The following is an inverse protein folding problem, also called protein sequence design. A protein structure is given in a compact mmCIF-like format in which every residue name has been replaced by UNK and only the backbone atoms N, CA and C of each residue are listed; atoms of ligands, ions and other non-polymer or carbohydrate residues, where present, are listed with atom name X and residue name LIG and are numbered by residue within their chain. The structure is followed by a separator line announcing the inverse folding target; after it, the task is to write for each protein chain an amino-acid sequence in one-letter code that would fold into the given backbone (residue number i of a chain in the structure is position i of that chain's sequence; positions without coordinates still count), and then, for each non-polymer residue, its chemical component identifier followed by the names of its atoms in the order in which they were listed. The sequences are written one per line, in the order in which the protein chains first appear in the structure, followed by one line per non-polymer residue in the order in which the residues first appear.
data_IF_441472702205
#
_entry.id   IF_441472702205
#
_cell.length_a   1.000
_cell.length_b   1.000
_cell.length_c   1.000
_cell.angle_alpha   90.00
_cell.angle_beta   90.00
_cell.angle_gamma   90.00
#
_symmetry.space_group_name_H-M   'P 1'
#
loop_
_entity.id
_entity.type
_entity.pdbx_description
1 polymer ?
#
# COMPACT_ATOMS: atom_id res chain seq x y z
N UNK A 1 31.65 12.73 -6.20
CA UNK A 1 30.47 12.97 -6.66
C UNK A 1 30.00 14.00 -8.57
N UNK A 2 31.23 13.61 -9.21
CA UNK A 2 31.43 14.37 -10.42
C UNK A 2 31.57 13.56 -11.33
N UNK A 3 31.09 11.91 -11.35
CA UNK A 3 31.37 10.68 -12.46
C UNK A 3 29.79 9.71 -12.92
N UNK A 4 28.92 10.50 -12.60
CA UNK A 4 27.69 9.98 -13.21
C UNK A 4 26.82 10.66 -13.80
N UNK A 5 27.27 11.95 -13.87
CA UNK A 5 26.06 12.40 -15.18
C UNK A 5 26.35 12.56 -16.42
N UNK A 6 27.77 12.03 -16.54
CA UNK A 6 28.28 11.70 -18.11
C UNK A 6 27.78 10.28 -19.08
N UNK A 7 26.91 9.55 -18.25
CA UNK A 7 26.82 8.32 -18.82
C UNK A 7 25.55 8.84 -19.63
N UNK A 8 24.89 9.12 -18.99
CA UNK A 8 23.24 9.11 -19.29
C UNK A 8 23.31 9.93 -20.87
N UNK A 9 24.18 11.07 -20.74
CA UNK A 9 24.21 11.91 -22.25
C UNK A 9 24.86 11.22 -22.77
N UNK A 10 25.93 10.40 -22.77
CA UNK A 10 26.36 9.14 -23.74
C UNK A 10 25.74 8.37 -24.59
N UNK A 11 24.89 8.01 -24.39
CA UNK A 11 23.72 6.85 -25.02
C UNK A 11 22.73 7.30 -25.66
N UNK A 12 22.25 9.29 -25.16
CA UNK A 12 21.57 9.65 -26.16
C UNK A 12 22.37 9.57 -27.62
N UNK A 13 23.85 10.07 -27.42
CA UNK A 13 24.09 10.21 -28.73
C UNK A 13 24.16 9.59 -29.85
N UNK A 14 23.92 7.93 -29.45
CA UNK A 14 24.38 6.85 -30.15
C UNK A 14 23.69 5.81 -30.97
N UNK A 15 22.83 6.60 -30.44
CA UNK A 15 21.08 6.42 -31.75
C UNK A 15 20.93 6.21 -33.35
N UNK A 16 20.84 5.50 -34.04
CA UNK A 16 20.31 6.03 -35.22
C UNK A 16 19.30 6.91 -35.20
N UNK A 17 19.75 7.92 -36.28
CA UNK A 17 18.78 8.92 -36.28
C UNK A 17 17.47 8.78 -36.57
N UNK A 18 16.36 9.52 -35.01
CA UNK A 18 15.15 9.05 -34.89
C UNK A 18 14.76 9.65 -36.13
N UNK A 19 13.53 8.68 -36.53
CA UNK A 19 12.03 9.61 -37.27
C UNK A 19 11.43 10.84 -36.40
N UNK A 20 11.54 11.68 -36.58
CA UNK A 20 11.09 13.11 -36.02
C UNK A 20 10.15 12.71 -35.63
N UNK A 21 10.39 13.65 -34.12
CA UNK A 21 8.90 13.30 -33.18
C UNK A 21 7.79 14.20 -33.72
N UNK A 22 6.50 13.83 -34.47
CA UNK A 22 5.55 14.58 -35.43
C UNK A 22 4.85 15.12 -34.11
N UNK A 23 4.77 14.81 -33.06
CA UNK A 23 3.53 15.63 -32.09
C UNK A 23 4.46 15.20 -30.47
N UNK A 24 4.41 16.72 -29.86
CA UNK A 24 4.47 16.65 -28.57
C UNK A 24 3.22 17.34 -27.64
N UNK A 25 3.04 16.46 -26.58
CA UNK A 25 1.87 17.31 -25.92
C UNK A 25 2.19 17.79 -23.98
N UNK A 26 1.64 18.73 -23.73
CA UNK A 26 1.97 19.04 -22.12
C UNK A 26 0.83 18.73 -21.43
N UNK A 27 0.04 17.89 -21.55
CA UNK A 27 -1.81 17.59 -20.91
C UNK A 27 -1.22 16.64 -20.43
N UNK A 28 -0.76 17.03 -18.68
CA UNK A 28 -0.82 15.80 -18.09
C UNK A 28 0.45 14.92 -18.05
N UNK A 29 1.68 16.05 -18.44
CA UNK A 29 2.86 15.28 -18.84
C UNK A 29 3.88 15.49 -20.40
N UNK A 30 4.72 15.46 -20.49
CA UNK A 30 5.22 15.48 -21.44
C UNK A 30 4.84 14.20 -22.58
N UNK A 31 4.17 14.41 -23.58
CA UNK A 31 4.22 13.02 -24.31
C UNK A 31 4.81 13.29 -25.66
N UNK A 32 6.12 12.28 -26.37
CA UNK A 32 6.31 12.18 -27.17
C UNK A 32 5.67 10.88 -27.80
N UNK A 33 5.76 11.28 -29.76
CA UNK A 33 5.01 10.35 -30.05
C UNK A 33 6.12 9.93 -31.60
N UNK A 34 5.73 8.94 -32.37
CA UNK A 34 6.86 8.96 -33.26
C UNK A 34 5.33 8.83 -34.29
N UNK A 35 5.45 9.21 -35.32
CA UNK A 35 4.39 9.36 -36.85
C UNK A 35 3.39 8.03 -37.15
N UNK A 36 4.41 6.80 -36.73
CA UNK A 36 3.55 5.24 -37.18
C UNK A 36 2.88 5.59 -35.76
N UNK A 37 2.95 5.95 -34.83
CA UNK A 37 2.21 5.34 -33.52
C UNK A 37 2.94 4.26 -32.79
N UNK A 38 4.05 3.84 -32.98
CA UNK A 38 5.03 2.35 -33.20
C UNK A 38 5.28 2.69 -31.46
N UNK A 39 6.31 3.74 -31.85
CA UNK A 39 6.93 4.29 -30.45
C UNK A 39 6.15 5.37 -29.68
N UNK A 40 5.97 5.19 -28.08
CA UNK A 40 5.40 7.06 -27.58
C UNK A 40 6.35 6.37 -26.00
N UNK A 41 6.36 7.54 -25.68
CA UNK A 41 6.95 8.26 -24.20
C UNK A 41 6.55 9.39 -23.57
N UNK A 42 5.91 9.16 -22.32
CA UNK A 42 5.62 9.97 -21.65
C UNK A 42 6.03 10.28 -20.48
N UNK A 43 6.32 11.25 -19.98
CA UNK A 43 7.53 11.92 -18.60
C UNK A 43 5.93 12.53 -17.44
N UNK A 44 5.92 11.43 -17.05
CA UNK A 44 5.35 12.12 -15.99
C UNK A 44 5.41 12.41 -14.08
N UNK A 45 4.44 12.43 -13.39
CA UNK A 45 4.97 12.30 -11.73
C UNK A 45 3.96 12.77 -11.14
N UNK A 46 4.26 12.42 -9.61
CA UNK A 46 3.79 13.29 -8.60
C UNK A 46 4.44 13.43 -7.51
N UNK A 47 3.97 14.64 -6.90
CA UNK A 47 4.33 14.43 -5.59
C UNK A 47 3.07 14.88 -4.52
N UNK A 48 3.72 14.22 -3.00
CA UNK A 48 2.50 14.18 -1.90
C UNK A 48 4.10 14.47 -0.80
N UNK A 49 3.46 16.02 -0.71
CA UNK A 49 3.70 16.29 0.84
C UNK A 49 2.63 16.62 1.70
N UNK A 50 3.18 16.35 2.79
CA UNK A 50 2.52 15.73 4.20
C UNK A 50 3.03 16.08 5.07
N UNK A 51 1.61 17.22 5.88
CA UNK A 51 2.38 17.17 7.60
C UNK A 51 1.79 16.57 8.67
N UNK A 52 2.33 16.02 9.55
CA UNK A 52 1.62 14.81 10.81
C UNK A 52 1.85 15.37 11.64
N UNK A 53 0.67 15.67 12.60
CA UNK A 53 0.83 15.61 14.14
C UNK A 53 0.35 14.96 14.90
N UNK A 54 1.43 14.05 15.79
CA UNK A 54 1.23 13.30 16.74
C UNK A 54 -0.02 14.27 18.11
N UNK A 55 -1.12 14.01 19.04
CA UNK A 55 -1.89 15.01 19.54
C UNK A 55 -1.46 14.22 20.89
N UNK A 56 -1.59 14.89 21.83
CA UNK A 56 -1.63 14.22 23.44
C UNK A 56 -2.58 12.90 23.78
N UNK A 57 -2.33 11.46 24.18
CA UNK A 57 -2.87 10.94 24.50
C UNK A 57 -3.85 11.63 26.04
N UNK A 58 -5.09 10.89 25.85
CA UNK A 58 -6.48 10.98 27.00
C UNK A 58 -6.24 10.25 27.93
N UNK A 59 -5.84 9.00 27.84
CA UNK A 59 -5.64 7.57 28.58
C UNK A 59 -4.86 6.56 28.14
N UNK A 60 -3.41 6.74 28.09
CA UNK A 60 -2.75 6.07 28.02
C UNK A 60 -2.48 5.48 29.21
N UNK A 61 -2.21 4.24 29.37
CA UNK A 61 -1.39 3.33 30.85
C UNK A 61 -0.10 2.92 30.14
N UNK A 62 0.10 3.67 28.99
CA UNK A 62 1.69 3.58 28.85
C UNK A 62 2.34 4.98 28.40
N UNK A 63 3.24 5.42 29.17
CA UNK A 63 3.75 6.27 29.11
C UNK A 63 4.92 6.49 28.03
N UNK A 64 4.00 7.00 26.88
CA UNK A 64 4.97 7.03 25.63
C UNK A 64 5.87 8.27 25.12
N UNK A 65 5.99 9.23 26.54
CA UNK A 65 6.49 10.43 26.61
C UNK A 65 7.38 11.27 25.62
N UNK A 66 7.54 10.14 24.92
CA UNK A 66 8.81 10.68 23.56
C UNK A 66 8.19 11.06 22.76
N UNK A 67 6.78 10.66 22.15
CA UNK A 67 5.94 11.09 21.02
C UNK A 67 4.84 12.02 20.82
N UNK A 68 4.71 12.08 21.61
CA UNK A 68 3.59 13.12 22.06
C UNK A 68 3.37 14.02 21.93
N UNK A 69 2.86 15.28 20.75
CA UNK A 69 3.53 16.66 20.80
C UNK A 69 4.39 16.84 19.87
N UNK A 70 4.55 15.75 18.75
CA UNK A 70 5.54 15.61 17.67
C UNK A 70 5.03 15.71 16.72
N UNK A 71 5.36 16.68 15.51
CA UNK A 71 4.69 17.52 14.25
C UNK A 71 6.04 17.33 13.10
N UNK A 72 5.58 17.64 12.00
CA UNK A 72 6.69 18.26 10.78
C UNK A 72 5.70 17.79 9.91
N UNK A 73 6.49 18.20 8.97
CA UNK A 73 6.44 18.55 7.14
C UNK A 73 7.49 17.37 6.59
N UNK A 74 7.28 16.97 5.68
CA UNK A 74 8.00 16.04 4.64
C UNK A 74 7.25 15.35 2.99
N UNK A 75 8.57 15.03 2.17
CA UNK A 75 7.97 14.12 1.30
C UNK A 75 7.42 12.77 1.46
N UNK A 76 5.97 12.52 1.66
CA UNK A 76 5.48 10.85 1.38
C UNK A 76 6.11 10.42 0.01
N UNK A 77 5.91 10.95 -1.18
CA UNK A 77 6.23 10.91 -2.50
C UNK A 77 6.92 11.88 -3.38
N UNK A 78 7.57 11.17 -3.91
CA UNK A 78 8.52 12.33 -4.99
C UNK A 78 8.36 11.11 -6.07
N UNK A 79 7.76 11.20 -7.13
CA UNK A 79 7.84 10.17 -8.53
C UNK A 79 8.22 10.95 -9.96
N UNK A 80 9.04 10.09 -10.00
CA UNK A 80 8.98 10.31 -11.79
C UNK A 80 8.44 9.11 -12.22
N UNK A 81 7.82 9.85 -13.24
CA UNK A 81 7.19 8.41 -14.28
C UNK A 81 7.28 8.82 -15.54
N UNK A 82 8.04 7.33 -16.15
CA UNK A 82 8.22 7.51 -17.26
C UNK A 82 7.25 6.11 -17.91
N UNK A 83 6.83 6.36 -18.90
CA UNK A 83 5.67 5.25 -19.66
C UNK A 83 5.34 5.29 -20.58
N UNK A 84 5.20 4.10 -21.73
CA UNK A 84 5.12 4.20 -22.84
C UNK A 84 5.20 3.17 -23.52
N UNK A 85 5.33 2.81 -24.87
CA UNK A 85 5.05 1.76 -25.99
C UNK A 85 6.14 1.47 -26.71
N UNK A 86 6.20 0.70 -27.02
CA UNK A 86 7.55 0.13 -28.38
C UNK A 86 6.71 -0.96 -29.12
N UNK A 87 6.05 -0.79 -30.05
CA UNK A 87 5.01 -1.54 -31.07
C UNK A 87 4.05 -1.74 -30.02
N UNK A 88 3.80 -3.19 -30.04
CA UNK A 88 2.57 -3.83 -28.84
C UNK A 88 3.51 -4.13 -27.38
N UNK A 89 4.43 -3.32 -27.07
CA UNK A 89 5.30 -3.94 -26.01
C UNK A 89 4.96 -2.35 -25.17
N UNK A 90 4.09 -2.61 -23.97
CA UNK A 90 4.12 -1.30 -23.12
C UNK A 90 5.21 -1.21 -21.83
N UNK A 91 5.94 -0.43 -21.61
CA UNK A 91 6.51 -0.15 -20.50
C UNK A 91 6.37 0.92 -19.22
N UNK A 92 6.81 1.16 -17.83
CA UNK A 92 6.52 1.75 -16.69
C UNK A 92 7.54 1.72 -16.26
N UNK A 93 8.10 3.07 -15.76
CA UNK A 93 9.06 2.94 -15.04
C UNK A 93 8.78 4.03 -14.29
N UNK A 94 8.52 3.67 -12.64
CA UNK A 94 8.18 4.66 -11.68
C UNK A 94 9.23 5.05 -10.70
N UNK A 95 10.22 6.08 -10.55
CA UNK A 95 11.22 6.10 -9.58
C UNK A 95 10.87 7.06 -8.31
N UNK A 96 10.57 6.60 -6.97
CA UNK A 96 10.29 7.49 -5.71
C UNK A 96 11.70 7.99 -5.55
N UNK A 97 12.19 9.42 -5.66
CA UNK A 97 13.26 10.32 -5.34
C UNK A 97 13.01 10.61 -3.90
N UNK A 98 12.41 10.60 -2.93
CA UNK A 98 11.35 11.01 -1.71
C UNK A 98 12.17 10.47 -0.47
N UNK A 99 13.56 9.84 -0.97
CA UNK A 99 14.65 8.39 -0.41
C UNK A 99 15.24 8.96 1.14
N UNK A 100 14.91 10.59 1.19
CA UNK A 100 15.23 11.00 2.60
C UNK A 100 14.57 11.52 3.51
N UNK A 101 12.63 11.33 3.11
CA UNK A 101 12.37 11.40 4.30
C UNK A 101 11.56 10.06 3.98
N UNK A 102 11.54 9.14 3.05
CA UNK A 102 10.85 8.03 3.13
C UNK A 102 11.78 7.00 2.54
N UNK A 103 11.99 5.52 3.63
CA UNK A 103 12.88 4.27 3.66
C UNK A 103 12.31 3.15 2.47
N UNK A 104 11.21 3.51 2.39
CA UNK A 104 10.44 3.02 0.70
C UNK A 104 11.22 3.57 -0.72
N UNK A 105 11.41 4.53 -0.49
CA UNK A 105 11.81 5.13 -1.65
C UNK A 105 12.36 4.40 -2.70
N UNK A 106 12.67 4.53 -3.94
CA UNK A 106 13.38 3.96 -5.12
C UNK A 106 12.10 3.24 -6.23
N UNK A 107 12.54 2.23 -7.10
CA UNK A 107 11.82 1.51 -7.84
C UNK A 107 10.59 1.40 -7.29
N UNK A 108 9.60 1.23 -8.14
CA UNK A 108 8.24 1.31 -7.74
C UNK A 108 7.72 0.15 -8.75
N UNK A 109 7.08 0.74 -9.74
CA UNK A 109 6.61 0.09 -10.94
C UNK A 109 7.94 -0.20 -12.36
N UNK A 110 8.16 -1.00 -12.37
CA UNK A 110 9.78 -1.30 -13.21
C UNK A 110 8.90 -2.77 -14.17
N UNK A 111 7.84 -1.99 -15.20
CA UNK A 111 8.02 -3.64 -15.71
C UNK A 111 7.72 -3.12 -17.68
N UNK A 112 7.66 -4.61 -18.44
CA UNK A 112 7.02 -4.04 -19.65
C UNK A 112 6.14 -5.20 -19.63
N UNK A 113 5.08 -5.27 -20.81
CA UNK A 113 3.56 -5.66 -20.59
C UNK A 113 3.37 -5.81 -21.88
N UNK A 114 2.74 -6.85 -22.53
CA UNK A 114 1.76 -7.34 -23.73
C UNK A 114 0.34 -7.74 -23.22
N UNK A 115 -0.24 -7.47 -24.09
CA UNK A 115 -2.14 -7.80 -24.25
C UNK A 115 -1.92 -9.27 -25.36
N UNK A 116 -2.53 -9.95 -24.47
CA UNK A 116 -2.63 -11.26 -25.52
C UNK A 116 -4.24 -11.26 -26.14
N UNK A 117 -4.32 -10.29 -27.04
CA UNK A 117 -5.80 -10.04 -27.28
C UNK A 117 -6.76 -10.25 -27.01
N UNK A 118 -7.61 -10.63 -26.64
CA UNK A 118 -8.87 -10.71 -25.61
C UNK A 118 -8.66 -11.78 -24.23
N UNK A 119 -6.99 -12.20 -23.90
CA UNK A 119 -7.18 -13.09 -23.20
C UNK A 119 -6.72 -12.52 -22.33
N UNK A 120 -6.29 -11.10 -22.26
CA UNK A 120 -6.03 -10.54 -20.74
C UNK A 120 -4.41 -9.71 -21.27
N UNK A 121 -3.84 -9.53 -20.32
CA UNK A 121 -2.25 -8.81 -20.12
C UNK A 121 -1.35 -9.60 -19.37
N UNK A 122 -0.23 -9.77 -20.01
CA UNK A 122 0.98 -10.20 -19.07
C UNK A 122 2.00 -9.62 -18.33
N UNK A 123 2.64 -9.11 -17.71
CA UNK A 123 3.52 -7.94 -16.71
C UNK A 123 4.91 -9.17 -16.82
N UNK A 124 6.03 -8.63 -16.91
CA UNK A 124 7.17 -8.81 -16.69
C UNK A 124 8.17 -7.68 -16.00
N UNK A 125 8.29 -8.01 -14.72
CA UNK A 125 9.12 -7.13 -14.26
C UNK A 125 8.65 -6.92 -12.57
N UNK A 126 8.70 -5.51 -12.41
CA UNK A 126 8.38 -4.79 -10.98
C UNK A 126 6.95 -4.22 -10.87
N UNK A 127 5.99 -5.27 -9.48
CA UNK A 127 4.88 -4.41 -9.86
C UNK A 127 4.18 -4.96 -8.35
N UNK A 128 3.06 -4.31 -7.89
CA UNK A 128 2.05 -4.79 -6.90
C UNK A 128 1.36 -6.43 -7.46
N UNK A 129 1.91 -7.40 -6.46
CA UNK A 129 0.97 -8.54 -6.88
C UNK A 129 -0.43 -7.95 -6.46
N UNK A 130 -0.92 -9.06 -7.30
CA UNK A 130 -2.89 -9.48 -7.53
C UNK A 130 -3.19 -9.30 -5.98
N UNK A 131 -3.56 -9.03 -4.92
CA UNK A 131 -3.94 -8.79 -3.58
C UNK A 131 -4.89 -8.63 -3.22
N UNK A 132 -5.18 -7.16 -2.97
CA UNK A 132 -6.73 -6.83 -2.71
C UNK A 132 -6.70 -5.48 -3.45
N UNK A 133 -8.23 -5.11 -2.86
CA UNK A 133 -8.79 -3.35 -3.99
C UNK A 133 -7.41 -2.36 -3.50
N UNK A 134 -8.09 -2.14 -1.72
CA UNK A 134 -7.14 -0.95 -1.75
C UNK A 134 -5.91 -1.50 -2.35
N UNK A 135 -5.01 -2.04 -2.16
CA UNK A 135 -3.59 -2.43 -2.74
C UNK A 135 -3.67 -2.04 -3.56
N UNK A 136 -4.12 -2.49 -4.54
CA UNK A 136 -4.22 -1.92 -5.79
C UNK A 136 -4.45 -0.65 -6.68
N UNK A 137 -5.29 -0.31 -5.76
CA UNK A 137 -6.11 1.52 -5.72
C UNK A 137 -4.93 2.40 -6.44
N UNK A 138 -4.41 3.53 -6.97
CA UNK A 138 -3.22 4.52 -6.91
C UNK A 138 -3.31 5.05 -5.55
N UNK A 139 -2.34 5.56 -5.45
CA UNK A 139 -2.04 6.49 -4.01
C UNK A 139 -2.49 7.76 -4.34
N UNK A 140 -2.82 7.93 -5.24
CA UNK A 140 -3.43 9.58 -5.83
C UNK A 140 -5.22 9.26 -5.76
N UNK A 141 -5.47 7.71 -5.75
CA UNK A 141 -7.18 7.70 -5.41
C UNK A 141 -7.70 7.66 -4.25
N UNK A 142 -6.78 6.99 -3.48
CA UNK A 142 -7.14 6.71 -1.57
C UNK A 142 -8.08 7.66 -1.29
N UNK A 143 -8.75 7.07 -0.62
CA UNK A 143 -9.87 8.15 0.55
C UNK A 143 -9.34 8.72 1.11
N UNK A 144 -8.06 8.31 2.21
CA UNK A 144 -7.42 9.34 3.48
C UNK A 144 -6.00 9.09 2.90
N UNK A 145 -5.23 9.50 3.47
CA UNK A 145 -3.84 9.93 3.51
C UNK A 145 -2.79 8.14 3.32
N UNK A 146 -2.98 7.63 4.10
CA UNK A 146 -2.71 6.53 4.48
C UNK A 146 -3.86 5.00 4.02
N UNK A 147 -3.33 4.06 3.82
CA UNK A 147 -4.36 2.94 3.71
C UNK A 147 -4.79 1.85 4.45
N UNK A 148 -5.51 1.55 4.33
CA UNK A 148 -6.26 0.49 5.19
C UNK A 148 -5.84 -0.56 5.92
N UNK A 149 -5.72 -0.67 6.68
CA UNK A 149 -4.78 -1.89 7.82
C UNK A 149 -4.71 -2.84 6.97
N UNK A 150 -5.02 -3.39 6.50
CA UNK A 150 -5.62 -5.17 5.61
C UNK A 150 -3.78 -5.02 4.55
N UNK A 151 -3.72 -3.77 3.60
CA UNK A 151 -3.04 -3.04 3.13
C UNK A 151 -2.00 -2.82 3.47
N UNK A 152 -1.70 -1.31 4.53
CA UNK A 152 -0.88 -0.98 5.44
C UNK A 152 -0.08 -1.78 6.19
N UNK A 153 -0.63 -2.95 6.90
CA UNK A 153 0.31 -4.04 7.42
C UNK A 153 1.00 -5.11 6.91
N UNK A 154 0.57 -4.87 5.48
CA UNK A 154 1.13 -6.30 4.46
C UNK A 154 0.33 -7.14 4.84
N UNK A 155 -1.04 -7.29 5.29
CA UNK A 155 -1.23 -8.65 5.60
C UNK A 155 -2.19 -9.08 4.20
N UNK A 156 -3.21 -8.43 3.38
CA UNK A 156 -3.47 -8.80 2.59
C UNK A 156 -2.72 -7.94 0.85
N UNK A 157 -1.89 -6.59 1.51
CA UNK A 157 -0.96 -6.04 0.34
C UNK A 157 0.35 -6.88 -0.17
N UNK A 158 0.57 -7.64 1.07
CA UNK A 158 1.87 -8.01 1.22
C UNK A 158 3.16 -7.60 1.46
N UNK A 159 3.84 -7.72 0.56
CA UNK A 159 5.76 -6.58 0.56
C UNK A 159 5.03 -5.61 -0.26
N UNK A 160 4.14 -4.73 -0.94
CA UNK A 160 4.35 -4.23 -1.41
C UNK A 160 4.25 -4.58 -3.30
N UNK A 161 5.68 -3.48 -4.02
CA UNK A 161 6.14 -4.08 -5.19
C UNK A 161 7.31 -5.71 -5.12
N UNK A 162 7.07 -5.97 -6.16
CA UNK A 162 7.68 -7.47 -6.22
C UNK A 162 7.73 -7.49 -7.27
N UNK A 163 9.25 -8.26 -7.59
CA UNK A 163 9.59 -8.58 -8.89
C UNK A 163 9.12 -9.83 -9.47
N UNK A 164 8.48 -10.20 -10.90
CA UNK A 164 8.02 -11.43 -11.23
C UNK A 164 7.36 -11.47 -12.37
N UNK A 165 6.49 -12.57 -12.95
CA UNK A 165 5.59 -12.36 -13.72
C UNK A 165 4.16 -12.50 -13.58
N UNK A 166 3.52 -11.65 -13.67
CA UNK A 166 1.70 -11.28 -13.30
C UNK A 166 0.86 -11.15 -14.75
N UNK A 167 -0.24 -12.03 -14.83
CA UNK A 167 -1.11 -12.24 -15.53
C UNK A 167 -2.85 -11.48 -15.33
N UNK A 168 -3.25 -10.88 -15.64
CA UNK A 168 -4.67 -10.25 -15.09
C UNK A 168 -5.62 -10.00 -16.41
N UNK A 169 -6.46 -10.39 -16.48
CA UNK A 169 -7.78 -10.59 -17.22
C UNK A 169 -9.07 -9.65 -16.80
N UNK A 170 -9.52 -9.10 -17.37
CA UNK A 170 -10.55 -8.11 -17.46
C UNK A 170 -11.90 -8.05 -18.68
N UNK A 171 -12.55 -8.62 -18.35
CA UNK A 171 -13.87 -8.85 -19.20
C UNK A 171 -15.27 -7.77 -18.94
N UNK A 172 -15.05 -7.00 -19.21
CA UNK A 172 -16.49 -5.93 -19.66
C UNK A 172 -17.36 -6.61 -20.39
N UNK A 173 -18.71 -6.66 -19.49
CA UNK A 173 -20.26 -7.31 -19.84
C UNK A 173 -19.79 -8.72 -20.34
N UNK A 174 -18.99 -9.29 -19.28
CA UNK A 174 -18.48 -10.88 -19.14
C UNK A 174 -20.20 -11.49 -19.50
N UNK A 175 -21.53 -11.59 -18.44
CA UNK A 175 -22.58 -11.91 -18.38
C UNK A 175 -23.43 -11.61 -18.64
N UNK A 176 -23.52 -9.79 -18.45
CA UNK A 176 -24.41 -9.33 -18.75
C UNK A 176 -23.62 -7.62 -19.13
N UNK A 177 -24.92 -6.96 -19.48
CA UNK A 177 -23.86 -5.85 -20.36
C UNK A 177 -23.68 -4.41 -19.68
N UNK A 178 -23.98 -4.50 -18.52
CA UNK A 178 -23.30 -3.39 -17.55
C UNK A 178 -22.51 -4.32 -16.32
N UNK A 179 -22.25 -5.35 -16.47
CA UNK A 179 -21.15 -6.29 -15.54
C UNK A 179 -19.58 -6.35 -16.07
N UNK A 180 -18.53 -6.32 -15.16
CA UNK A 180 -17.41 -6.43 -15.57
C UNK A 180 -16.49 -7.47 -14.69
N UNK A 181 -15.97 -8.44 -14.97
CA UNK A 181 -15.64 -9.91 -14.72
C UNK A 181 -14.20 -9.70 -14.71
N UNK A 182 -12.95 -9.75 -13.44
CA UNK A 182 -11.37 -9.72 -13.28
C UNK A 182 -11.01 -10.75 -12.57
N UNK A 183 -10.04 -10.99 -13.09
CA UNK A 183 -9.12 -12.19 -12.50
C UNK A 183 -7.84 -11.46 -12.72
N UNK A 184 -6.61 -12.23 -11.54
CA UNK A 184 -5.42 -11.70 -11.92
C UNK A 184 -4.52 -12.83 -11.18
N UNK A 185 -3.86 -13.46 -11.55
CA UNK A 185 -2.32 -13.78 -10.85
C UNK A 185 -1.12 -13.70 -11.00
N UNK A 186 -0.21 -14.08 -9.70
CA UNK A 186 1.30 -13.33 -9.94
C UNK A 186 1.97 -14.39 -9.05
N UNK A 187 3.18 -14.20 -9.81
CA UNK A 187 4.09 -15.07 -9.21
C UNK A 187 5.51 -14.60 -8.97
N UNK A 188 6.30 -14.27 -7.80
CA UNK A 188 6.81 -13.02 -7.86
C UNK A 188 8.15 -13.67 -6.62
N UNK A 189 9.64 -13.39 -6.65
CA UNK A 189 10.57 -13.23 -5.65
C UNK A 189 10.08 -12.39 -4.50
N UNK A 190 10.60 -12.62 -3.06
CA UNK A 190 10.24 -12.27 -2.07
C UNK A 190 11.19 -10.81 -1.77
N UNK A 191 12.39 -11.27 -2.34
CA UNK A 191 13.01 -9.84 -3.02
C UNK A 191 12.49 -8.73 -3.60
N UNK A 192 12.37 -7.49 -2.92
CA UNK A 192 12.15 -6.35 -3.94
C UNK A 192 13.79 -5.98 -4.02
N UNK A 193 14.07 -5.21 -5.54
CA UNK A 193 15.23 -4.77 -5.81
C UNK A 193 15.05 -3.33 -4.79
N UNK A 194 16.17 -3.11 -4.26
CA UNK A 194 16.37 -1.90 -3.13
C UNK A 194 15.86 -1.75 -1.96
N UNK A 195 15.04 -2.57 -1.82
CA UNK A 195 14.98 -3.03 -0.38
C UNK A 195 15.17 -4.71 0.21
N UNK A 196 16.61 -4.71 -0.32
CA UNK A 196 17.28 -6.12 -0.36
C UNK A 196 17.44 -6.77 1.17
N UNK A 197 17.63 -6.02 1.79
CA UNK A 197 18.20 -6.29 3.57
C UNK A 197 16.83 -5.98 4.38
N UNK A 198 16.27 -7.62 4.70
CA UNK A 198 15.96 -7.73 6.72
C UNK A 198 16.35 -6.25 6.82
N UNK A 199 15.57 -5.62 7.42
CA UNK A 199 16.24 -4.59 8.31
C UNK A 199 16.98 -4.82 9.55
N UNK A 200 17.98 -4.67 9.70
CA UNK A 200 19.25 -5.29 10.93
C UNK A 200 19.61 -5.97 10.52
N UNK A 201 20.34 -7.01 9.46
CA UNK A 201 21.25 -7.86 9.38
C UNK A 201 22.15 -7.78 7.77
N UNK A 202 21.58 -6.93 7.01
CA UNK A 202 21.53 -6.95 5.43
C UNK A 202 21.58 -8.19 4.85
N UNK A 203 21.04 -8.80 5.06
CA UNK A 203 21.02 -10.27 3.96
C UNK A 203 19.51 -10.17 3.43
N UNK A 204 19.62 -10.73 2.37
CA UNK A 204 18.40 -10.52 1.37
C UNK A 204 17.71 -11.68 1.52
N UNK A 205 16.57 -11.46 1.93
CA UNK A 205 15.18 -12.43 2.15
C UNK A 205 14.93 -12.91 0.59
N UNK A 206 14.79 -14.44 0.80
CA UNK A 206 15.21 -15.42 -0.34
C UNK A 206 13.92 -16.17 -0.10
N UNK A 207 13.09 -15.76 -1.33
CA UNK A 207 12.31 -16.59 -0.98
C UNK A 207 11.18 -16.65 -2.43
N UNK A 208 9.96 -17.81 -2.88
CA UNK A 208 9.15 -16.84 -3.95
C UNK A 208 7.84 -16.72 -3.28
N UNK A 209 7.00 -16.20 -4.05
CA UNK A 209 5.37 -16.08 -3.40
C UNK A 209 4.17 -16.32 -4.56
N UNK A 210 3.30 -16.24 -4.45
CA UNK A 210 1.87 -16.41 -5.80
C UNK A 210 0.85 -16.28 -5.01
N UNK A 211 -0.21 -15.43 -5.82
CA UNK A 211 -1.17 -15.21 -5.48
C UNK A 211 -1.82 -14.90 -6.42
N UNK A 212 -3.47 -15.13 -6.30
CA UNK A 212 -4.72 -15.05 -6.90
C UNK A 212 -5.91 -14.32 -6.78
N UNK A 213 -6.10 -13.48 -7.18
CA UNK A 213 -7.24 -12.32 -6.77
C UNK A 213 -8.79 -12.67 -8.21
N UNK A 214 -9.59 -12.46 -7.40
CA UNK A 214 -11.26 -12.95 -8.85
C UNK A 214 -12.16 -11.99 -8.60
N UNK A 215 -12.26 -11.07 -9.25
CA UNK A 215 -13.40 -9.87 -8.80
C UNK A 215 -14.55 -9.96 -9.71
N UNK A 216 -15.66 -9.73 -9.39
CA UNK A 216 -16.55 -9.68 -10.24
C UNK A 216 -17.84 -8.29 -9.73
N UNK A 217 -17.65 -7.73 -10.75
CA UNK A 217 -18.73 -6.27 -10.42
C UNK A 217 -19.78 -6.68 -11.12
N UNK A 218 -21.13 -6.82 -10.66
CA UNK A 218 -22.47 -6.95 -11.34
C UNK A 218 -23.21 -5.64 -11.74
N UNK A 219 -22.73 -4.75 -11.54
CA UNK A 219 -22.92 -3.38 -11.76
C UNK A 219 -21.66 -2.60 -11.93
N UNK A 220 -21.33 -2.25 -12.87
CA UNK A 220 -19.74 -1.44 -13.55
C UNK A 220 -20.05 -0.41 -14.25
N UNK A 221 -21.04 0.24 -14.24
CA UNK A 221 -21.47 2.06 -15.07
C UNK A 221 -21.06 2.60 -14.58
N UNK A 222 -21.02 4.29 -15.45
CA UNK A 222 -21.50 5.01 -14.60
C UNK A 222 -22.07 5.70 -13.27
N UNK A 223 -21.24 6.01 -12.48
CA UNK A 223 -21.82 6.58 -11.11
C UNK A 223 -22.69 5.30 -10.07
N UNK A 224 -22.32 4.58 -10.76
CA UNK A 224 -23.30 3.21 -10.02
C UNK A 224 -22.16 1.88 -10.34
N UNK A 225 -21.72 1.10 -9.10
CA UNK A 225 -21.22 0.12 -9.53
C UNK A 225 -21.25 -1.04 -7.90
N UNK A 226 -20.89 -2.03 -7.67
CA UNK A 226 -21.16 -2.94 -7.00
C UNK A 226 -19.68 -3.66 -7.42
N UNK A 227 -18.85 -3.91 -6.14
CA UNK A 227 -17.80 -4.73 -6.34
C UNK A 227 -17.79 -6.01 -5.64
N UNK A 228 -17.45 -6.90 -5.75
CA UNK A 228 -17.38 -7.92 -4.87
C UNK A 228 -16.12 -8.97 -5.33
N UNK A 229 -15.24 -9.47 -4.27
CA UNK A 229 -14.08 -9.98 -4.60
C UNK A 229 -13.15 -10.78 -3.34
N UNK A 230 -12.19 -11.53 -3.98
CA UNK A 230 -11.61 -12.77 -2.92
C UNK A 230 -10.11 -12.87 -3.30
N UNK A 231 -9.32 -13.16 -2.71
CA UNK A 231 -7.90 -13.48 -2.25
C UNK A 231 -7.15 -14.63 -2.13
N UNK A 232 -6.37 -14.87 -2.56
CA UNK A 232 -5.35 -15.94 -1.80
C UNK A 232 -4.23 -15.68 -2.04
N UNK A 233 -3.16 -15.54 -1.33
CA UNK A 233 -1.48 -15.80 -1.24
C UNK A 233 -0.87 -16.48 -0.48
N UNK A 234 0.52 -16.79 -0.64
CA UNK A 234 1.24 -18.09 -0.48
C UNK A 234 2.59 -17.06 -0.17
N UNK A 235 3.30 -17.13 0.70
CA UNK A 235 4.71 -16.44 0.62
C UNK A 235 5.42 -17.10 1.30
N UNK A 236 6.29 -17.86 0.76
CA UNK A 236 7.59 -18.80 1.38
C UNK A 236 9.18 -18.37 1.08
N UNK A 237 9.43 -17.82 2.31
CA UNK A 237 10.78 -17.58 2.36
C UNK A 237 11.64 -18.86 3.01
N UNK A 238 13.31 -18.93 1.53
CA UNK A 238 14.24 -20.21 1.47
C UNK A 238 15.27 -19.42 1.71
N UNK A 239 16.23 -20.45 1.83
CA UNK A 239 17.60 -20.14 1.59
C UNK A 239 18.52 -19.91 2.68
N UNK A 240 18.34 -19.56 4.00
CA UNK A 240 18.48 -19.07 4.77
C UNK A 240 17.86 -17.48 5.42
N UNK A 241 16.89 -17.36 4.62
CA UNK A 241 16.13 -16.08 4.72
C UNK A 241 15.59 -15.98 6.30
N UNK A 242 16.32 -15.39 7.27
CA UNK A 242 16.04 -15.67 9.21
C UNK A 242 15.59 -14.43 9.13
N UNK A 243 14.18 -14.18 9.76
CA UNK A 243 13.58 -13.79 10.25
C UNK A 243 14.50 -13.18 11.90
N UNK A 244 15.30 -12.74 11.87
CA UNK A 244 16.24 -12.18 13.33
C UNK A 244 15.30 -11.63 14.19
N UNK A 245 15.47 -11.53 15.53
CA UNK A 245 15.16 -11.12 16.39
C UNK A 245 13.96 -9.58 16.21
N UNK A 246 14.92 -8.70 14.78
CA UNK A 246 14.50 -7.76 13.94
C UNK A 246 13.59 -7.04 12.95
N UNK A 247 13.16 -8.92 12.01
CA UNK A 247 13.17 -8.74 11.14
C UNK A 247 11.40 -9.71 11.21
N UNK A 248 11.09 -9.28 12.21
CA UNK A 248 9.45 -10.49 12.48
C UNK A 248 8.23 -9.72 11.67
N UNK A 249 7.35 -10.01 11.36
CA UNK A 249 6.28 -9.35 10.46
C UNK A 249 5.82 -8.39 11.34
N UNK A 250 5.51 -7.20 11.59
CA UNK A 250 4.98 -6.54 12.77
C UNK A 250 3.29 -5.85 11.81
N UNK A 251 2.12 -5.75 12.90
CA UNK A 251 1.51 -5.28 12.37
C UNK A 251 1.89 -4.24 13.38
N UNK A 252 1.12 -2.61 12.99
CA UNK A 252 1.86 -1.71 14.06
C UNK A 252 0.73 -0.28 13.61
N UNK A 253 1.03 0.58 14.25
CA UNK A 253 0.50 1.76 13.42
C UNK A 253 0.87 2.50 12.19
N UNK A 254 1.93 1.52 12.16
CA UNK A 254 2.53 1.95 10.63
C UNK A 254 1.79 2.29 9.58
N UNK A 255 0.48 1.63 9.25
CA UNK A 255 -0.31 2.08 8.16
C UNK A 255 -0.67 3.58 8.67
N UNK A 256 -1.38 3.90 9.76
CA UNK A 256 -1.43 5.47 10.04
C UNK A 256 -0.16 5.94 10.55
N UNK A 257 0.57 5.48 10.82
CA UNK A 257 1.83 6.24 11.49
C UNK A 257 3.67 6.08 10.84
N UNK A 258 3.19 5.53 9.42
CA UNK A 258 4.46 5.24 8.60
C UNK A 258 5.73 6.55 9.55
N UNK A 259 5.12 7.86 9.07
CA UNK A 259 6.00 8.20 9.21
C UNK A 259 6.03 8.85 10.45
N UNK A 260 5.31 8.44 11.38
CA UNK A 260 5.02 9.75 12.65
C UNK A 260 5.94 8.90 13.89
N UNK A 261 6.14 7.78 13.57
CA UNK A 261 7.09 7.17 14.49
C UNK A 261 8.44 7.11 14.37
N UNK A 262 9.29 7.77 13.23
CA UNK A 262 10.03 8.12 12.45
C UNK A 262 10.22 9.63 12.93
N UNK A 263 9.29 10.02 12.59
CA UNK A 263 9.66 12.25 12.98
C UNK A 263 9.57 11.67 14.91
N UNK A 264 9.10 10.73 15.30
CA UNK A 264 9.15 11.24 16.74
C UNK A 264 10.41 10.57 17.47
N UNK A 265 11.51 10.48 16.51
CA UNK A 265 12.76 10.16 16.70
C UNK A 265 13.00 8.38 17.55
N UNK A 266 11.69 7.94 17.29
CA UNK A 266 11.25 6.40 17.73
C UNK A 266 11.87 5.70 16.54
N UNK A 267 13.22 4.78 16.25
CA UNK A 267 13.52 3.88 15.20
C UNK A 267 12.77 2.62 15.15
N UNK A 268 12.00 2.73 13.97
CA UNK A 268 11.21 1.22 13.66
C UNK A 268 11.49 0.15 13.88
N UNK A 269 13.25 0.23 13.60
CA UNK A 269 14.01 -1.18 13.45
C UNK A 269 14.28 -1.69 14.99
N UNK A 270 13.83 -1.02 16.20
CA UNK A 270 14.55 -0.93 17.48
C UNK A 270 13.24 -1.31 18.73
N UNK A 271 11.91 -0.92 17.95
CA UNK A 271 10.93 -0.90 19.11
C UNK A 271 9.39 -1.82 18.14
N UNK A 272 9.16 -2.47 18.95
CA UNK A 272 8.44 -3.46 18.22
C UNK A 272 7.36 -2.49 18.74
N UNK A 273 6.11 -2.31 17.65
CA UNK A 273 5.15 -1.50 17.78
C UNK A 273 3.94 -2.61 17.93
N UNK A 274 3.61 -3.55 17.40
CA UNK A 274 2.44 -4.61 18.37
C UNK A 274 2.67 -5.53 18.15
N UNK A 275 2.63 -6.77 17.30
CA UNK A 275 2.75 -8.06 17.23
C UNK A 275 4.15 -8.37 16.68
N UNK A 276 4.80 -9.32 17.36
CA UNK A 276 5.42 -10.33 16.68
C UNK A 276 4.95 -11.40 15.77
N UNK A 277 5.05 -11.56 14.73
CA UNK A 277 4.59 -12.38 14.04
C UNK A 277 5.40 -13.39 13.00
N UNK A 278 6.09 -14.72 13.33
CA UNK A 278 6.92 -15.38 12.78
C UNK A 278 8.34 -14.96 13.90
N UNK A 279 9.02 -16.43 13.11
CA UNK A 279 10.63 -15.91 13.81
C UNK A 279 10.88 -17.10 13.79
N UNK A 280 12.27 -17.48 12.79
CA UNK A 280 12.70 -18.79 12.71
C UNK A 280 13.19 -18.87 11.44
N UNK A 281 13.81 -19.48 10.80
CA UNK A 281 14.62 -20.17 9.50
C UNK A 281 13.21 -20.67 8.58
N UNK A 282 13.42 -19.52 7.42
CA UNK A 282 12.37 -19.65 6.43
C UNK A 282 10.91 -20.27 6.61
N UNK A 283 10.07 -18.60 6.97
CA UNK A 283 9.20 -18.79 7.19
C UNK A 283 8.05 -18.63 5.98
N UNK A 284 6.92 -19.31 6.60
CA UNK A 284 5.89 -19.53 5.67
C UNK A 284 4.59 -18.30 5.79
N UNK A 285 3.92 -17.70 4.68
CA UNK A 285 2.87 -16.66 5.19
C UNK A 285 1.44 -16.82 4.46
N UNK A 286 0.84 -17.44 4.71
CA UNK A 286 -0.23 -17.42 3.90
C UNK A 286 -1.62 -16.97 4.33
N UNK A 287 -2.62 -16.15 3.02
CA UNK A 287 -3.06 -15.24 3.19
C UNK A 287 -4.48 -15.35 2.65
N UNK A 288 -5.68 -15.52 3.35
CA UNK A 288 -7.11 -15.44 2.64
C UNK A 288 -7.55 -14.03 3.00
N UNK A 289 -8.74 -13.20 1.91
CA UNK A 289 -8.85 -11.99 1.61
C UNK A 289 -10.26 -11.83 1.11
N UNK A 290 -11.00 -11.38 1.79
CA UNK A 290 -12.81 -10.59 0.76
C UNK A 290 -12.57 -9.20 0.94
N UNK A 291 -13.19 -8.86 -0.33
CA UNK A 291 -13.25 -7.53 -0.18
C UNK A 291 -14.49 -7.40 -0.94
N UNK A 292 -15.68 -6.25 -0.39
CA UNK A 292 -16.91 -5.53 -1.17
C UNK A 292 -16.77 -3.81 -1.17
N UNK A 293 -16.99 -3.34 -2.24
CA UNK A 293 -17.09 -2.05 -2.74
C UNK A 293 -18.53 -1.63 -3.47
N UNK A 294 -18.87 -0.94 -3.22
CA UNK A 294 -20.21 0.42 -4.04
C UNK A 294 -20.21 1.59 -3.81
N UNK A 295 -20.38 2.02 -5.13
CA UNK A 295 -20.33 3.66 -5.39
C UNK A 295 -22.04 3.65 -6.06
N UNK A 296 -22.88 4.73 -4.93
CA UNK A 296 -24.34 5.10 -5.49
C UNK A 296 -24.34 6.07 -5.72
N UNK A 297 -24.10 6.97 -6.61
CA UNK A 297 -23.94 8.57 -7.07
C UNK A 297 -22.79 8.82 -6.27
N UNK A 298 -23.44 9.82 -5.54
CA UNK A 298 -21.71 10.45 -4.69
C UNK A 298 -21.39 9.64 -3.16
N UNK A 299 -22.31 8.93 -2.90
CA UNK A 299 -21.82 7.82 -1.76
C UNK A 299 -20.97 6.50 -2.13
N UNK A 300 -19.58 6.78 -1.48
CA UNK A 300 -18.75 5.24 -1.62
C UNK A 300 -18.92 4.74 -0.65
N UNK A 301 -18.93 3.44 -0.47
CA UNK A 301 -19.04 2.54 0.76
C UNK A 301 -17.51 1.38 0.42
N UNK A 302 -16.39 0.77 1.13
CA UNK A 302 -15.64 -0.47 1.01
C UNK A 302 -16.04 -1.24 2.39
N UNK A 303 -15.39 -2.27 1.92
CA UNK A 303 -14.99 -3.36 3.36
C UNK A 303 -13.96 -4.77 2.88
N UNK A 304 -12.99 -4.41 3.80
CA UNK A 304 -11.99 -5.64 2.81
C UNK A 304 -11.59 -6.32 4.53
N UNK A 305 -11.67 -7.61 4.28
CA UNK A 305 -11.38 -8.55 5.43
C UNK A 305 -10.28 -9.54 4.69
N UNK A 306 -9.63 -10.16 6.32
CA UNK A 306 -8.19 -10.76 5.80
C UNK A 306 -8.04 -11.63 6.85
N UNK A 307 -7.63 -12.35 6.62
CA UNK A 307 -6.68 -13.73 7.47
C UNK A 307 -5.53 -13.84 7.29
N UNK A 308 -4.57 -13.86 8.11
CA UNK A 308 -3.11 -14.45 7.85
C UNK A 308 -2.49 -15.16 8.46
N UNK A 309 -1.97 -16.16 8.63
CA UNK A 309 -1.26 -17.80 9.17
C UNK A 309 0.72 -17.48 9.00
N UNK A 310 0.79 -16.95 9.99
CA UNK A 310 2.19 -17.18 9.98
C UNK A 310 2.82 -18.49 10.32
N UNK A 311 3.80 -19.19 9.71
CA UNK A 311 4.28 -20.20 10.63
C UNK A 311 6.07 -20.37 10.67
N UNK A 312 6.41 -20.30 12.08
CA UNK A 312 7.72 -19.98 11.75
C UNK A 312 8.43 -21.20 10.78
N UNK A 313 9.88 -21.05 10.47
CA UNK A 313 10.95 -22.30 10.04
C UNK A 313 11.38 -22.92 10.54
N UNK A 314 12.52 -23.35 10.43
CA UNK A 314 13.18 -24.49 11.15
C UNK A 314 13.03 -24.19 12.61
N UNK A 315 13.72 -23.17 12.47
CA UNK A 315 14.27 -22.49 13.80
C UNK A 315 13.50 -21.64 14.92
N UNK A 316 12.99 -22.31 15.61
CA UNK A 316 11.61 -21.49 16.88
C UNK A 316 12.11 -20.62 17.78
N UNK A 317 11.43 -19.85 17.90
CA UNK A 317 12.08 -18.47 18.69
C UNK A 317 11.61 -18.78 19.86
N UNK A 318 11.98 -19.14 21.09
CA UNK A 318 11.77 -18.98 22.43
C UNK A 318 10.77 -18.22 22.74
N UNK A 319 9.20 -18.82 23.27
CA UNK A 319 8.46 -17.97 23.57
C UNK A 319 7.17 -17.07 22.47
N UNK A 320 7.23 -17.49 21.11
CA UNK A 320 6.22 -17.13 20.52
C UNK A 320 5.73 -18.60 19.57
N UNK A 321 4.76 -18.68 19.46
CA UNK A 321 3.74 -19.64 19.00
C UNK A 321 4.89 -20.01 17.41
N UNK A 322 4.67 -21.32 17.23
CA UNK A 322 4.64 -21.96 16.17
C UNK A 322 4.21 -21.42 15.14
N UNK A 323 2.94 -21.67 15.01
CA UNK A 323 2.38 -21.29 14.29
C UNK A 323 1.29 -19.86 14.82
N UNK A 324 1.13 -18.50 14.01
CA UNK A 324 -0.14 -17.34 14.57
C UNK A 324 -1.15 -16.64 13.24
N UNK A 325 -2.42 -16.80 13.76
CA UNK A 325 -3.41 -16.44 13.27
C UNK A 325 -3.49 -14.56 12.94
N UNK A 326 -3.64 -13.61 12.59
CA UNK A 326 -3.51 -12.59 12.38
C UNK A 326 -5.22 -12.29 11.66
N UNK A 327 -5.89 -11.65 12.40
CA UNK A 327 -7.64 -11.13 11.75
C UNK A 327 -7.16 -9.81 11.43
N UNK A 328 -7.58 -9.17 10.24
CA UNK A 328 -7.79 -7.55 10.51
C UNK A 328 -8.92 -7.36 9.00
N UNK A 329 -9.94 -6.15 9.60
CA UNK A 329 -10.81 -5.73 8.93
C UNK A 329 -11.19 -4.32 8.78
N UNK A 330 -11.52 -3.89 7.51
CA UNK A 330 -11.44 -2.17 7.40
C UNK A 330 -13.22 -2.10 7.26
N UNK A 331 -13.57 -1.22 7.39
CA UNK A 331 -14.63 -0.25 6.48
C UNK A 331 -14.41 1.29 6.44
N UNK A 332 -14.84 1.09 5.14
CA UNK A 332 -14.49 2.77 4.97
C UNK A 332 -15.83 3.46 4.13
N UNK A 333 -16.16 4.78 4.31
CA UNK A 333 -16.75 5.31 2.60
C UNK A 333 -16.89 6.82 2.86
N UNK A 334 -17.30 7.75 1.98
CA UNK A 334 -16.76 8.90 1.63
C UNK A 334 -18.16 9.20 0.96
N UNK A 335 -18.23 10.85 0.76
CA UNK A 335 -19.75 11.19 0.28
C UNK A 335 -19.44 12.70 0.00
N UNK A 336 -19.08 12.76 -1.82
CA UNK A 336 -18.95 13.91 -2.33
C UNK A 336 -20.11 15.07 -2.20
N UNK A 337 -19.92 16.22 -1.78
CA UNK A 337 -20.30 17.15 -1.12
C UNK A 337 -21.00 17.78 -2.77
N UNK A 338 -20.42 17.96 -3.67
CA UNK A 338 -20.13 18.48 -4.65
C UNK A 338 -21.13 17.32 -5.92
N UNK A 339 -21.60 15.99 -5.66
CA UNK A 339 -21.95 15.62 -6.32
C UNK A 339 -20.95 14.19 -7.08
N UNK A 340 -19.71 14.33 -7.31
CA UNK A 340 -19.42 13.38 -7.64
C UNK A 340 -19.35 12.54 -7.80
N UNK A 341 -18.86 10.86 -8.39
CA UNK A 341 -18.63 9.35 -8.16
C UNK A 341 -17.82 9.06 -8.24
N UNK A 342 -17.35 8.19 -7.33
CA UNK A 342 -15.97 7.45 -7.38
C UNK A 342 -15.82 6.35 -9.07
N UNK A 343 -15.31 6.48 -10.05
CA UNK A 343 -15.29 5.91 -10.48
C UNK A 343 -14.30 4.32 -10.97
N UNK A 344 -15.03 3.23 -11.47
CA UNK A 344 -14.78 1.89 -11.23
C UNK A 344 -13.92 1.79 -12.43
N UNK A 345 -12.15 1.50 -11.73
CA UNK A 345 -10.98 0.93 -12.82
C UNK A 345 -11.70 -0.37 -13.09
N UNK A 346 -12.41 -0.92 -14.79
CA UNK A 346 -12.24 -2.40 -14.70
C UNK A 346 -10.62 -2.85 -15.18
N UNK A 347 -9.73 -2.57 -15.11
CA UNK A 347 -8.71 -3.18 -15.18
C UNK A 347 -8.23 -3.73 -14.53
N UNK A 348 -8.13 -2.86 -13.31
CA UNK A 348 -7.70 -3.45 -11.81
C UNK A 348 -8.43 -3.62 -11.28
N UNK A 349 -9.74 -3.92 -11.25
CA UNK A 349 -10.91 -3.73 -10.47
C UNK A 349 -10.81 -3.26 -9.05
N UNK A 350 -10.81 -1.95 -9.01
CA UNK A 350 -10.74 -1.21 -7.99
C UNK A 350 -11.36 0.14 -8.24
N UNK A 351 -11.12 1.38 -7.43
CA UNK A 351 -11.57 2.58 -8.00
C UNK A 351 -10.06 3.64 -8.11
N UNK A 352 -10.99 4.85 -8.97
CA UNK A 352 -10.52 6.14 -8.87
C UNK A 352 -11.02 6.92 -8.60
N UNK A 353 -10.03 8.31 -8.50
CA UNK A 353 -10.96 9.59 -7.99
C UNK A 353 -11.74 10.19 -9.14
N UNK A 354 -13.03 10.77 -9.50
CA UNK A 354 -13.96 11.48 -10.46
C UNK A 354 -12.75 12.48 -11.00
N UNK A 355 -13.37 12.90 -11.74
CA UNK A 355 -12.82 14.76 -12.44
C UNK A 355 -14.10 15.83 -11.50
N UNK A 356 -13.45 16.16 -11.20
CA UNK A 356 -14.52 17.47 -10.08
C UNK A 356 -15.34 17.78 -11.33
N UNK A 357 -16.92 18.07 -10.84
CA UNK A 357 -18.17 18.17 -11.95
C UNK A 357 -18.10 19.95 -12.40
N UNK A 358 -17.42 21.05 -11.42
CA UNK A 358 -17.48 22.13 -10.90
C UNK A 358 -16.19 22.99 -10.98
N UNK A 359 -16.30 24.00 -11.48
CA UNK A 359 -15.25 25.03 -11.88
C UNK A 359 -14.58 25.17 -10.65
N UNK A 360 -14.90 25.74 -9.18
CA UNK A 360 -14.54 25.65 -7.84
C UNK A 360 -13.98 24.50 -7.38
N UNK A 361 -14.06 23.30 -7.92
CA UNK A 361 -13.66 21.90 -7.49
C UNK A 361 -14.67 20.87 -6.90
N UNK A 362 -13.94 19.85 -6.57
CA UNK A 362 -14.73 18.72 -5.85
C UNK A 362 -14.59 18.65 -3.98
N UNK A 363 -15.60 18.38 -3.38
CA UNK A 363 -15.29 18.18 -2.00
C UNK A 363 -16.11 16.82 -1.52
N UNK A 364 -14.86 16.08 -0.95
CA UNK A 364 -15.52 14.71 -0.34
C UNK A 364 -15.01 14.64 0.83
N UNK A 365 -16.10 13.84 2.05
CA UNK A 365 -16.23 13.99 3.29
C UNK A 365 -15.65 11.97 3.03
N UNK A 366 -15.20 11.82 4.24
CA UNK A 366 -14.70 10.27 4.69
C UNK A 366 -14.76 9.81 5.98
N UNK A 367 -15.25 8.52 6.10
CA UNK A 367 -15.06 8.20 7.44
C UNK A 367 -14.40 6.76 7.26
N UNK A 368 -13.97 5.64 8.22
CA UNK A 368 -13.15 4.32 8.20
C UNK A 368 -13.29 3.89 9.69
N UNK A 369 -13.05 2.79 9.77
CA UNK A 369 -12.52 1.88 10.75
C UNK A 369 -11.75 0.81 10.38
N UNK A 370 -10.75 0.63 11.12
CA UNK A 370 -9.96 -0.29 10.93
C UNK A 370 -9.79 -1.16 12.28
N UNK A 371 -9.48 -2.66 12.02
CA UNK A 371 -9.31 -3.82 13.08
C UNK A 371 -8.25 -4.57 12.85
N UNK A 372 -7.33 -4.72 13.33
CA UNK A 372 -6.24 -5.97 13.39
C UNK A 372 -6.39 -6.97 14.67
N UNK A 373 -6.09 -7.74 15.09
CA UNK A 373 -5.83 -8.97 16.26
C UNK A 373 -5.03 -9.86 15.79
N UNK A 374 -4.42 -10.30 16.80
CA UNK A 374 -3.24 -11.50 16.88
C UNK A 374 -4.50 -12.73 17.67
N UNK A 375 -4.78 -13.49 17.08
CA UNK A 375 -5.67 -14.95 17.92
C UNK A 375 -5.03 -15.82 18.84
N UNK A 376 -3.41 -16.29 18.04
CA UNK A 376 -2.53 -16.77 18.99
C UNK A 376 -1.27 -16.29 20.07
N UNK A 377 -1.98 -15.76 21.10
CA UNK A 377 -1.45 -15.10 22.16
C UNK A 377 -1.22 -16.38 23.11
N UNK A 378 0.41 -16.20 23.76
CA UNK A 378 0.61 -17.29 25.02
C UNK A 378 -0.67 -16.96 25.97
N UNK A 379 -0.71 -17.46 26.97
CA UNK A 379 -1.39 -17.83 28.02
C UNK A 379 -0.57 -16.58 28.68
N UNK A 380 0.28 -16.50 29.37
CA UNK A 380 1.61 -15.62 30.34
C UNK A 380 2.71 -14.68 29.34
N UNK A 381 1.98 -14.41 27.81
CA UNK A 381 3.10 -12.89 27.43
C UNK A 381 3.33 -12.04 27.95
N UNK A 382 4.28 -11.47 27.83
CA UNK A 382 5.24 -10.80 28.90
C UNK A 382 6.11 -9.84 27.69
N UNK A 383 5.38 -9.10 26.43
CA UNK A 383 5.75 -9.13 25.09
C UNK A 383 6.66 -9.94 24.16
N UNK A 384 6.91 -11.05 24.21
CA UNK A 384 7.17 -12.12 23.08
C UNK A 384 6.53 -11.74 21.70
N UNK A 385 5.39 -11.92 22.10
CA UNK A 385 4.47 -11.94 20.80
C UNK A 385 3.94 -10.46 20.79
N UNK A 386 3.17 -9.81 21.80
CA UNK A 386 2.46 -8.69 21.68
C UNK A 386 3.20 -8.12 22.48
N UNK A 387 3.53 -6.38 22.15
CA UNK A 387 4.36 -5.84 23.01
C UNK A 387 4.12 -4.27 22.58
N UNK A 388 3.84 -3.05 23.90
CA UNK A 388 3.53 -1.74 22.65
C UNK A 388 4.57 -0.96 22.09
N UNK A 389 4.43 -0.18 21.54
CA UNK A 389 5.40 0.40 20.35
C UNK A 389 6.27 1.33 21.51
N UNK A 390 6.01 1.96 22.26
CA UNK A 390 6.26 3.17 23.57
C UNK A 390 6.16 2.66 24.94
N UNK A 391 6.86 2.71 25.69
CA UNK A 391 6.56 2.32 27.35
C UNK A 391 6.79 1.08 27.96
N UNK A 392 6.78 0.95 29.00
CA UNK A 392 6.85 -0.17 29.45
C UNK A 392 5.64 -0.85 30.25
N UNK A 393 4.98 -1.84 29.41
CA UNK A 393 4.02 -2.81 30.32
C UNK A 393 4.27 -2.56 31.98
N UNK A 394 3.35 -2.48 32.51
CA UNK A 394 3.42 -2.51 33.93
C UNK A 394 4.24 -3.62 34.45
N UNK A 395 4.83 -4.01 35.48
CA UNK A 395 5.88 -5.24 35.95
C UNK A 395 4.98 -6.35 36.45
N UNK A 396 5.09 -7.33 35.97
CA UNK A 396 4.03 -8.28 36.52
C UNK A 396 2.78 -8.44 35.59
N UNK A 397 2.60 -7.47 35.21
CA UNK A 397 1.18 -7.89 33.88
C UNK A 397 1.64 -8.46 33.05
N UNK A 398 0.35 -9.29 32.45
CA UNK A 398 0.10 -10.17 31.26
C UNK A 398 -0.75 -9.74 30.33
N UNK A 399 0.27 -9.84 29.26
CA UNK A 399 -0.46 -9.67 28.21
C UNK A 399 -2.13 -10.55 27.44
N UNK A 400 -2.75 -10.14 27.59
CA UNK A 400 -4.07 -11.02 27.21
C UNK A 400 -4.60 -10.86 25.92
N UNK A 401 -4.39 -9.40 24.87
CA UNK A 401 -5.59 -9.09 24.24
C UNK A 401 -4.28 -8.36 23.28
N UNK A 402 -4.16 -8.88 21.99
CA UNK A 402 -3.34 -7.89 21.18
C UNK A 402 -3.90 -6.88 19.70
N UNK A 403 -4.85 -6.69 20.24
CA UNK A 403 -5.82 -5.66 19.37
C UNK A 403 -5.28 -4.73 19.17
N UNK A 404 -5.57 -3.78 17.57
CA UNK A 404 -5.23 -2.62 17.38
C UNK A 404 -6.39 -2.19 16.31
N UNK A 405 -7.17 -0.94 16.68
CA UNK A 405 -8.34 -0.40 15.89
C UNK A 405 -8.07 1.25 15.90
N UNK A 406 -8.37 1.86 14.45
CA UNK A 406 -8.66 3.29 14.63
C UNK A 406 -9.44 3.88 13.67
N UNK A 407 -10.46 4.15 14.50
CA UNK A 407 -10.89 5.41 13.29
C UNK A 407 -10.35 6.72 12.66
N UNK A 408 -10.72 6.91 11.37
CA UNK A 408 -10.06 8.14 10.76
C UNK A 408 -11.64 8.55 10.00
N UNK A 409 -11.17 10.16 9.70
CA UNK A 409 -12.28 11.03 9.69
C UNK A 409 -11.40 11.28 8.74
N UNK A 410 -12.06 12.31 7.63
CA UNK A 410 -11.51 12.57 6.58
C UNK A 410 -12.14 13.51 5.81
N UNK A 411 -11.54 15.04 4.92
CA UNK A 411 -12.15 15.89 3.98
C UNK A 411 -10.85 15.95 3.20
N UNK A 412 -11.60 15.92 1.65
CA UNK A 412 -10.68 16.13 0.53
C UNK A 412 -11.20 17.14 0.22
N UNK A 413 -10.50 18.00 -0.54
CA UNK A 413 -10.54 18.97 -1.45
C UNK A 413 -9.60 18.81 -2.73
N UNK A 414 -10.43 18.46 -3.53
CA UNK A 414 -10.03 18.87 -5.28
C UNK A 414 -10.36 20.01 -5.89
N UNK A 415 -9.50 21.07 -6.36
CA UNK A 415 -9.35 21.71 -6.68
C UNK A 415 -9.68 21.83 -8.44
N UNK A 416 -9.26 20.70 -9.30
CA UNK A 416 -9.01 20.55 -10.34
C UNK A 416 -8.46 18.83 -10.44
N UNK A 417 -8.41 18.58 -11.15
CA UNK A 417 -8.34 16.60 -11.38
C UNK A 417 -7.22 16.46 -11.24
N UNK A 418 -5.64 17.34 -11.15
CA UNK A 418 -4.37 17.08 -10.84
C UNK A 418 -3.88 17.45 -9.42
N UNK A 419 -4.93 18.16 -8.70
CA UNK A 419 -4.39 18.84 -7.38
C UNK A 419 -5.65 18.38 -6.17
N UNK A 420 -5.29 18.17 -5.05
CA UNK A 420 -5.56 17.39 -3.96
C UNK A 420 -4.92 17.76 -2.88
N UNK A 421 -6.14 18.39 -2.04
CA UNK A 421 -5.65 18.26 -0.67
C UNK A 421 -6.50 17.69 0.67
N UNK A 422 -5.93 17.26 1.18
CA UNK A 422 -6.44 15.89 2.17
C UNK A 422 -6.28 16.61 3.41
N UNK A 423 -6.97 16.35 4.64
CA UNK A 423 -6.63 16.31 5.58
C UNK A 423 -7.41 15.48 6.47
N UNK A 424 -6.87 14.76 7.54
CA UNK A 424 -7.30 13.42 7.98
C UNK A 424 -7.09 13.58 9.63
N UNK A 425 -7.88 12.90 10.55
CA UNK A 425 -7.68 12.77 11.83
C UNK A 425 -7.86 11.24 12.11
N UNK A 426 -6.86 10.97 12.74
CA UNK A 426 -6.84 9.43 13.49
C UNK A 426 -7.06 9.58 14.80
N UNK A 427 -7.91 8.49 15.54
CA UNK A 427 -8.42 7.91 16.51
C UNK A 427 -8.15 6.36 17.17
N UNK A 428 -6.77 6.33 17.69
CA UNK A 428 -6.58 4.83 17.82
C UNK A 428 -6.84 4.36 19.01
N UNK A 429 -7.00 2.97 19.37
CA UNK A 429 -6.61 2.18 20.48
C UNK A 429 -5.91 1.05 20.38
N UNK A 430 -4.93 0.65 21.05
CA UNK A 430 -4.22 -0.32 21.10
C UNK A 430 -3.83 -1.57 22.63
N UNK A 431 -5.12 -2.12 21.97
CA UNK A 431 -5.37 -2.95 23.49
C UNK A 431 -4.81 -4.22 23.94
N UNK A 432 -3.95 -4.15 25.10
CA UNK A 432 -2.95 -5.26 25.47
C UNK A 432 -4.01 -6.21 26.55
N UNK A 433 -5.42 -5.62 26.84
CA UNK A 433 -5.85 -6.58 27.99
C UNK A 433 -5.67 -5.98 29.35
N UNK A 434 -5.00 -7.05 30.05
CA UNK A 434 -4.36 -6.95 31.75
C UNK A 434 -3.68 -5.93 31.88
N UNK A 435 -2.87 -6.18 30.38
CA UNK A 435 -1.50 -5.10 30.38
C UNK A 435 -1.38 -3.04 30.36
N UNK A 436 -3.31 -3.31 29.65
CA UNK A 436 -3.43 -1.73 29.95
C UNK A 436 -3.47 -1.30 28.31
N UNK A 437 -4.11 -0.56 27.76
CA UNK A 437 -3.99 0.33 26.72
C UNK A 437 -2.93 1.93 26.24
N UNK A 438 -3.55 1.88 24.68
CA UNK A 438 -2.65 2.78 24.85
C UNK A 438 -3.73 3.09 23.31
N UNK A 439 -3.66 5.18 23.34
CA UNK A 439 -4.75 5.41 22.75
C UNK A 439 -4.75 6.91 21.71
N UNK A 440 -3.22 6.34 20.92
CA UNK A 440 -2.56 7.27 19.68
C UNK A 440 -3.67 7.97 19.20
N UNK A 441 -3.40 9.24 18.87
CA UNK A 441 -4.41 10.21 17.91
C UNK A 441 -3.61 11.25 17.06
N UNK A 442 -3.95 11.09 15.94
CA UNK A 442 -2.79 11.76 14.89
C UNK A 442 -3.86 12.96 14.03
N UNK A 443 -3.13 13.80 13.32
CA UNK A 443 -3.74 14.85 12.16
C UNK A 443 -2.83 14.65 11.30
N UNK A 444 -3.28 14.51 9.89
CA UNK A 444 -2.25 14.06 8.75
C UNK A 444 -3.25 15.18 7.65
N UNK A 445 -2.33 16.36 6.88
CA UNK A 445 -2.63 16.85 5.59
C UNK A 445 -1.73 16.63 5.13
N UNK A 446 -2.04 16.76 3.90
CA UNK A 446 -1.92 16.33 2.97
C UNK A 446 -2.10 17.51 1.49
N UNK A 447 -0.81 17.56 0.58
CA UNK A 447 -1.20 18.27 -0.52
C UNK A 447 -0.65 17.43 -1.50
N UNK A 448 -1.26 17.33 -2.38
CA UNK A 448 -0.71 16.18 -3.75
C UNK A 448 -0.85 16.92 -5.17
N UNK A 449 0.01 16.59 -5.94
CA UNK A 449 -0.17 17.28 -7.05
C UNK A 449 0.13 15.71 -8.36
N UNK A 450 -0.27 15.60 -9.45
CA UNK A 450 0.57 14.61 -10.58
C UNK A 450 0.18 15.37 -12.07
N UNK A 451 1.03 14.90 -12.48
CA UNK A 451 1.17 15.58 -14.15
C UNK A 451 2.06 14.52 -15.35
#
# INVERSE_FOLDING_TARGET
MKRKLGIAAALLAAAPRPALADSASTLGGIVVKSDDGNFVASLGGRIHFDYTGILPDKSSTFDSGAAENTSGFYFRRVFISLVGKIYEWRYRIDEDISNTSNPAAGFQDVFVSHDIGDYGTVRIGQTKPYRSMDELVSNNDKIFTERNVNSATGLLGGRDFQQGVFYRYSRPSAFRSDDNFWGGVSFYSLNKAGQTTDQGTGTPTKGIGYNGRLAYAPIAVDREWVHIGAGYSSDHASNGARLTSGDSVWYSYKGVTQNLVSMAGVQPATTPTAARIGGGDNPDVTTTGGELAAALGAVYLQGEIGTSKFRQGYSLKAGVPNEQTVDAWSAEGSYYLTGESKVYDTKIASYASPKPLHSYGAIELAAGYNFIKNRDLPANDTGAVCAPALGTIRAGSRITKCDLSYATFGVNYYPNYYIRFMLDYYDGAFDLGNAGEDRPRAVNARMQIWF
#
